data_IF_064804465603
#
_entry.id   IF_064804465603
#
_cell.length_a   1.000
_cell.length_b   1.000
_cell.length_c   1.000
_cell.angle_alpha   90.00
_cell.angle_beta   90.00
_cell.angle_gamma   90.00
#
_symmetry.space_group_name_H-M   'P 1'
#
loop_
_entity.id
_entity.type
_entity.pdbx_description
1 polymer ?
#
# COMPACT_ATOMS: atom_id res chain seq x y z
N UNK A 1 -12.60 -21.57 5.19
CA UNK A 1 -12.49 -20.86 6.21
C UNK A 1 -10.87 -21.56 6.03
N UNK A 2 -9.92 -21.77 5.63
CA UNK A 2 -8.59 -22.22 5.62
C UNK A 2 -7.92 -21.59 6.48
N UNK A 3 -7.05 -22.66 7.40
CA UNK A 3 -6.29 -22.86 8.12
C UNK A 3 -5.76 -21.60 8.38
N UNK A 4 -5.92 -20.04 9.55
CA UNK A 4 -5.69 -18.90 9.18
C UNK A 4 -4.00 -19.24 10.57
N UNK A 5 -3.72 -19.17 9.48
CA UNK A 5 -1.96 -18.97 9.58
C UNK A 5 -1.91 -17.22 10.69
N UNK A 6 -1.79 -17.51 12.22
CA UNK A 6 -2.01 -16.19 13.10
C UNK A 6 -0.54 -15.66 13.04
N UNK A 7 -0.83 -14.34 12.81
CA UNK A 7 0.36 -13.27 13.01
C UNK A 7 1.45 -13.59 14.49
N UNK A 8 2.54 -14.05 14.92
CA UNK A 8 2.90 -13.94 16.11
C UNK A 8 3.95 -12.95 16.56
N UNK A 9 3.63 -11.66 15.79
CA UNK A 9 4.34 -10.02 15.90
C UNK A 9 5.98 -10.03 16.31
N UNK A 10 6.71 -11.42 15.29
CA UNK A 10 8.11 -11.80 15.42
C UNK A 10 8.61 -10.20 15.06
N UNK A 11 8.58 -9.18 14.14
CA UNK A 11 8.95 -8.58 13.97
C UNK A 11 9.95 -8.73 12.34
N UNK A 12 9.99 -9.52 11.77
CA UNK A 12 10.83 -9.85 10.94
C UNK A 12 10.65 -9.11 9.43
N UNK A 13 8.84 -9.21 9.39
CA UNK A 13 8.32 -8.46 8.09
C UNK A 13 8.58 -6.80 7.92
N UNK A 14 8.86 -6.46 9.33
CA UNK A 14 9.44 -4.74 9.82
C UNK A 14 10.63 -4.85 9.61
N UNK A 15 11.31 -5.47 9.65
CA UNK A 15 13.12 -5.28 9.23
C UNK A 15 13.30 -5.78 8.07
N UNK A 16 12.37 -6.14 7.29
CA UNK A 16 12.59 -6.82 5.46
C UNK A 16 12.02 -5.75 5.09
N UNK A 17 11.25 -4.56 5.79
CA UNK A 17 10.51 -3.60 4.94
C UNK A 17 11.12 -2.56 4.23
N UNK A 18 11.65 -1.79 3.06
CA UNK A 18 12.53 -0.50 2.78
C UNK A 18 11.90 0.46 3.37
N UNK A 19 10.24 1.19 3.32
CA UNK A 19 10.05 2.22 3.86
C UNK A 19 10.38 2.18 5.58
N UNK A 20 9.92 0.87 6.06
CA UNK A 20 10.06 1.06 7.84
C UNK A 20 11.94 1.02 7.88
N UNK A 21 12.99 0.60 7.25
CA UNK A 21 14.22 0.83 7.38
C UNK A 21 14.77 2.35 7.38
N UNK A 22 13.84 2.94 6.26
CA UNK A 22 14.28 4.17 5.83
C UNK A 22 13.42 5.63 6.61
N UNK A 23 12.02 5.30 7.60
CA UNK A 23 11.25 6.29 7.96
C UNK A 23 11.57 5.90 9.29
N UNK A 24 11.78 4.68 9.55
CA UNK A 24 11.53 3.60 11.25
C UNK A 24 10.70 4.59 12.49
N UNK A 25 9.39 4.51 11.38
CA UNK A 25 8.04 4.66 11.79
C UNK A 25 7.43 3.16 12.01
N UNK A 26 6.83 2.79 13.18
CA UNK A 26 6.72 1.65 13.62
C UNK A 26 5.06 1.45 12.57
N UNK A 27 4.24 2.56 12.48
CA UNK A 27 2.61 2.59 11.56
C UNK A 27 3.42 2.32 10.46
N UNK A 28 4.14 2.67 9.41
CA UNK A 28 4.78 2.20 8.20
C UNK A 28 5.07 1.12 8.26
N UNK A 29 5.50 0.24 9.13
CA UNK A 29 6.03 -0.98 8.86
C UNK A 29 4.69 -2.37 8.62
N UNK A 30 4.88 -3.03 8.12
CA UNK A 30 4.20 -4.15 7.47
C UNK A 30 3.57 -4.89 8.99
N UNK A 31 4.11 -4.68 10.07
CA UNK A 31 3.90 -5.34 11.45
C UNK A 31 2.48 -4.20 11.95
N UNK A 32 3.32 -2.82 12.09
CA UNK A 32 2.33 -2.12 12.65
C UNK A 32 0.81 -2.16 11.82
N UNK A 33 0.89 -2.23 10.85
CA UNK A 33 -0.19 -2.60 9.53
C UNK A 33 -1.25 -3.11 9.68
N UNK A 34 -0.76 -4.62 9.94
CA UNK A 34 -1.31 -5.26 10.13
C UNK A 34 -1.56 -5.61 11.97
N UNK A 35 -1.00 -4.78 12.37
CA UNK A 35 -2.11 -4.08 13.57
C UNK A 35 -2.86 -3.76 13.71
N UNK A 36 -3.35 -2.30 12.69
CA UNK A 36 -4.27 -1.43 12.35
C UNK A 36 -5.25 -2.44 11.66
N UNK A 37 -5.11 -3.73 11.06
CA UNK A 37 -6.02 -4.55 10.14
C UNK A 37 -7.07 -5.06 11.11
N UNK A 38 -6.04 -5.47 12.48
CA UNK A 38 -6.49 -6.62 13.22
C UNK A 38 -7.50 -5.60 14.46
N UNK A 39 -7.34 -4.26 14.62
CA UNK A 39 -7.88 -3.22 15.28
C UNK A 39 -9.02 -2.44 14.62
N UNK A 40 -9.20 -2.72 13.20
CA UNK A 40 -10.35 -2.54 12.08
C UNK A 40 -9.78 -1.24 12.15
N UNK A 41 -9.17 -0.47 11.72
CA UNK A 41 -8.29 1.09 12.24
C UNK A 41 -8.11 1.21 10.68
N UNK A 42 -8.73 2.15 10.09
CA UNK A 42 -9.09 2.54 8.73
C UNK A 42 -8.06 3.93 8.61
N UNK A 43 -7.30 4.02 7.89
CA UNK A 43 -6.06 5.02 7.99
C UNK A 43 -5.41 5.49 6.35
N UNK A 44 -5.23 6.14 5.93
CA UNK A 44 -4.30 6.02 4.30
C UNK A 44 -3.02 6.03 4.36
N UNK A 45 -2.48 5.49 5.50
CA UNK A 45 -1.16 4.88 6.06
C UNK A 45 -1.04 3.45 5.03
N UNK A 46 -1.84 2.44 4.75
CA UNK A 46 -1.95 1.43 3.95
C UNK A 46 -1.70 1.75 2.38
N UNK A 47 -1.76 2.90 2.04
CA UNK A 47 -1.11 3.34 0.91
C UNK A 47 0.52 3.92 0.72
N UNK A 48 0.93 3.93 1.70
CA UNK A 48 2.34 4.11 1.90
C UNK A 48 3.09 2.54 1.43
N UNK A 49 2.38 1.43 1.49
CA UNK A 49 2.75 0.60 1.12
C UNK A 49 3.97 0.43 -0.23
N UNK A 50 4.80 -0.15 -0.44
CA UNK A 50 5.41 -0.08 -2.05
C UNK A 50 4.73 -1.58 -2.68
N UNK A 51 3.87 -2.52 -2.14
CA UNK A 51 3.81 -3.76 -2.45
C UNK A 51 4.59 -4.43 -3.10
N UNK A 52 6.16 -4.11 -2.97
CA UNK A 52 7.61 -5.22 -3.05
C UNK A 52 7.61 -6.07 -2.72
N UNK A 53 6.32 -7.05 -1.56
CA UNK A 53 6.25 -7.97 -1.39
C UNK A 53 7.68 -8.83 -0.50
N UNK A 54 8.31 -7.31 0.11
CA UNK A 54 9.54 -8.47 0.90
C UNK A 54 8.96 -8.74 1.90
N UNK A 55 8.04 -8.42 2.47
CA UNK A 55 7.18 -8.74 4.21
C UNK A 55 7.05 -10.37 3.76
N UNK A 56 6.28 -10.48 2.91
CA UNK A 56 5.80 -12.10 2.39
C UNK A 56 6.72 -13.04 2.42
N UNK A 57 8.07 -12.71 1.75
CA UNK A 57 9.14 -13.38 1.75
C UNK A 57 9.99 -13.68 3.11
N UNK A 58 9.66 -12.54 3.76
CA UNK A 58 10.62 -12.48 4.82
C UNK A 58 10.05 -13.50 6.07
N UNK A 59 8.21 -13.43 6.39
CA UNK A 59 7.44 -14.27 6.88
C UNK A 59 7.61 -15.89 7.20
N UNK A 60 7.80 -16.23 7.87
CA UNK A 60 8.24 -17.65 8.41
C UNK A 60 7.01 -18.79 8.21
N UNK A 61 5.93 -17.63 8.14
CA UNK A 61 4.18 -18.42 8.09
C UNK A 61 3.87 -17.85 6.91
N UNK A 62 4.62 -17.30 6.24
CA UNK A 62 3.86 -17.53 4.56
C UNK A 62 2.68 -16.26 4.88
N UNK A 63 2.64 -15.06 5.80
CA UNK A 63 1.02 -14.57 5.51
C UNK A 63 1.66 -13.31 4.65
N UNK A 64 0.33 -13.14 3.55
CA UNK A 64 0.64 -12.40 2.28
C UNK A 64 -0.27 -10.93 2.78
N UNK A 65 0.80 -10.51 3.64
CA UNK A 65 -0.13 -9.00 3.97
C UNK A 65 0.00 -8.06 3.23
N UNK A 66 0.88 -8.02 1.93
CA UNK A 66 0.58 -7.37 0.70
C UNK A 66 -0.70 -7.22 -0.17
N UNK A 67 -1.36 -8.33 0.43
CA UNK A 67 -2.99 -8.56 0.20
C UNK A 67 -3.88 -8.14 0.67
N UNK A 68 -3.79 -8.37 1.68
CA UNK A 68 -4.47 -7.52 3.11
C UNK A 68 -4.54 -6.46 2.38
N UNK A 69 -3.26 -5.60 2.45
CA UNK A 69 -3.25 -4.11 2.19
C UNK A 69 -4.13 -3.50 1.02
N UNK A 70 -3.97 -4.31 -0.33
CA UNK A 70 -4.43 -3.96 -1.17
C UNK A 70 -6.00 -4.18 -0.95
N UNK A 71 -6.59 -5.24 -0.51
CA UNK A 71 -8.23 -5.07 0.29
C UNK A 71 -8.30 -3.67 1.30
N UNK A 72 -7.59 -3.84 2.07
CA UNK A 72 -7.73 -2.79 2.76
C UNK A 72 -8.43 -0.89 1.76
N UNK A 73 -6.69 -0.99 0.85
CA UNK A 73 -6.70 0.10 0.42
C UNK A 73 -8.39 -0.01 -1.02
N UNK A 74 -8.98 -0.98 -1.24
CA UNK A 74 -9.77 -0.95 -1.60
C UNK A 74 -11.08 -0.57 -1.11
N UNK A 75 -11.18 -0.79 0.41
CA UNK A 75 -12.44 -0.55 1.65
C UNK A 75 -12.25 0.82 1.51
N UNK A 76 -10.85 1.83 1.52
CA UNK A 76 -10.55 3.11 1.94
C UNK A 76 -10.70 3.84 0.99
N UNK A 77 -10.70 3.47 -0.38
CA UNK A 77 -11.19 3.77 -1.79
C UNK A 77 -12.85 3.83 -1.75
N UNK A 78 -13.56 3.34 -1.14
CA UNK A 78 -15.10 2.80 -1.38
C UNK A 78 -15.40 3.85 -0.26
N UNK A 79 -14.52 4.51 0.76
CA UNK A 79 -15.13 5.48 1.87
C UNK A 79 -14.67 6.62 1.73
N UNK A 80 -13.72 7.48 0.23
CA UNK A 80 -13.17 8.24 -0.30
C UNK A 80 -11.86 9.10 0.25
N UNK A 81 -11.56 7.88 1.63
CA UNK A 81 -10.13 8.35 2.36
C UNK A 81 -9.04 7.70 1.63
N UNK A 82 -8.60 8.09 0.74
CA UNK A 82 -7.47 8.30 -0.50
C UNK A 82 -6.90 9.07 -1.01
N UNK A 83 -5.64 8.77 -1.31
CA UNK A 83 -4.52 10.19 -1.29
C UNK A 83 -4.42 10.85 -2.38
N UNK A 84 -4.75 12.08 -2.28
CA UNK A 84 -4.94 13.09 -3.78
C UNK A 84 -4.31 12.71 -4.97
N UNK A 85 -2.94 12.27 -4.85
CA UNK A 85 -2.66 11.86 -5.77
C UNK A 85 -3.22 10.57 -6.45
N UNK A 86 -3.78 9.58 -5.89
CA UNK A 86 -4.72 8.49 -6.59
C UNK A 86 -5.87 9.40 -7.08
N UNK A 87 -6.50 10.33 -6.07
CA UNK A 87 -7.31 10.65 -6.97
C UNK A 87 -7.17 11.13 -7.95
N UNK A 88 -6.17 11.61 -8.70
CA UNK A 88 -5.75 12.25 -9.92
C UNK A 88 -5.44 11.17 -10.65
N UNK A 89 -4.47 10.55 -10.31
CA UNK A 89 -4.48 9.48 -11.31
C UNK A 89 -5.83 8.65 -11.76
N UNK A 90 -6.99 8.45 -11.38
CA UNK A 90 -8.07 7.66 -11.29
C UNK A 90 -9.00 8.82 -12.27
N UNK A 91 -8.70 9.75 -12.08
CA UNK A 91 -9.35 10.93 -12.86
C UNK A 91 -8.65 10.82 -14.35
N UNK A 92 -7.09 11.42 -14.17
CA UNK A 92 -6.65 11.34 -15.62
C UNK A 92 -6.87 9.92 -16.08
N UNK A 93 -7.17 8.76 -16.00
CA UNK A 93 -6.89 7.46 -16.49
C UNK A 93 -8.38 7.14 -17.15
N UNK A 94 -9.22 8.39 -16.10
CA UNK A 94 -10.94 8.15 -16.67
C UNK A 94 -10.97 8.94 -17.74
N UNK A 95 -10.37 10.46 -17.92
CA UNK A 95 -10.69 11.41 -18.83
C UNK A 95 -9.51 11.31 -20.52
N UNK A 96 -8.52 10.81 -20.12
CA UNK A 96 -7.44 10.52 -20.88
C UNK A 96 -6.77 9.17 -21.11
N UNK A 97 -7.63 7.99 -20.87
CA UNK A 97 -7.24 7.20 -21.09
C UNK A 97 -5.57 6.88 -20.34
N UNK A 98 -4.88 7.71 -19.73
CA UNK A 98 -3.64 7.08 -18.95
C UNK A 98 -4.09 8.00 -17.65
N UNK A 99 -2.38 7.60 -16.69
CA UNK A 99 -2.56 8.04 -15.40
C UNK A 99 -2.07 9.50 -15.94
N UNK A 100 -0.83 9.73 -16.52
CA UNK A 100 -0.11 11.55 -16.97
C UNK A 100 -0.66 12.55 -16.89
N UNK A 101 -2.27 12.34 -17.81
CA UNK A 101 -2.92 13.34 -17.46
C UNK A 101 -3.03 13.41 -19.38
N UNK A 102 -3.29 14.72 -19.90
CA UNK A 102 -2.57 14.99 -21.93
C UNK A 102 -1.55 15.14 -21.97
N UNK A 103 -0.95 14.64 -22.84
CA UNK A 103 0.44 13.69 -23.22
C UNK A 103 -0.15 15.06 -24.49
N UNK A 104 1.64 15.98 -24.38
CA UNK A 104 1.91 16.73 -25.89
C UNK A 104 2.95 16.11 -26.60
N UNK A 105 2.99 16.40 -27.53
CA UNK A 105 4.13 15.37 -28.12
C UNK A 105 5.20 16.14 -28.03
N UNK A 106 6.38 15.45 -27.80
CA UNK A 106 7.89 15.94 -27.72
C UNK A 106 8.10 16.31 -25.55
N UNK A 107 6.72 15.72 -25.86
CA UNK A 107 7.12 16.73 -23.99
C UNK A 107 7.10 15.26 -22.64
N UNK A 108 7.49 15.21 -22.06
CA UNK A 108 7.72 14.97 -20.76
C UNK A 108 6.83 15.25 -19.92
N UNK A 109 6.13 14.27 -19.08
CA UNK A 109 4.41 15.07 -18.38
C UNK A 109 5.86 15.50 -16.64
N UNK A 110 5.08 17.08 -16.57
CA UNK A 110 5.69 17.26 -15.15
C UNK A 110 5.58 16.35 -14.29
N UNK A 111 4.31 15.64 -14.29
CA UNK A 111 3.96 14.98 -12.71
C UNK A 111 3.95 14.12 -12.87
N UNK A 112 4.45 12.85 -12.54
CA UNK A 112 4.30 11.59 -12.45
C UNK A 112 3.57 11.01 -11.06
N UNK A 113 2.69 10.20 -11.78
CA UNK A 113 1.37 9.67 -10.76
C UNK A 113 2.32 7.79 -11.06
N UNK A 114 2.73 7.11 -10.04
CA UNK A 114 2.69 6.27 -9.77
C UNK A 114 1.89 5.49 -8.60
N UNK A 115 1.67 4.04 -9.34
CA UNK A 115 0.67 2.93 -9.13
C UNK A 115 0.62 2.49 -7.42
#
# INVERSE_FOLDING_TARGET
MTESKKCTECGLCRNSCPLFILLKKETISPRGKAKLLKENINDEIFFACTLCKSCTVACPLGLELGKEFIEQRAKLEKENKTTKANKLLIENVRKYGNPLGKIEEGKIPKELFCC
#
